data_IF_792266675083
#
_entry.id   IF_792266675083
#
_cell.length_a   1.000
_cell.length_b   1.000
_cell.length_c   1.000
_cell.angle_alpha   90.00
_cell.angle_beta   90.00
_cell.angle_gamma   90.00
#
_symmetry.space_group_name_H-M   'P 1'
#
loop_
_entity.id
_entity.type
_entity.pdbx_description
1 polymer ?
#
# COMPACT_ATOMS: atom_id res chain seq x y z
N UNK A 1 13.95 8.74 -12.80
CA UNK A 1 12.98 8.37 -11.24
C UNK A 1 13.80 7.49 -10.57
N UNK A 2 14.07 7.64 -9.19
CA UNK A 2 14.76 6.39 -8.38
C UNK A 2 13.65 6.13 -7.74
N UNK A 3 13.88 4.51 -7.47
CA UNK A 3 12.55 3.83 -7.02
C UNK A 3 13.16 3.20 -5.85
N UNK A 4 12.63 3.34 -4.22
CA UNK A 4 12.67 2.92 -3.36
C UNK A 4 12.00 1.91 -2.60
N UNK A 5 12.52 0.86 -1.77
CA UNK A 5 10.83 0.34 -1.04
C UNK A 5 11.76 -0.05 0.08
N UNK A 6 10.11 0.18 1.25
CA UNK A 6 10.71 -0.74 2.82
C UNK A 6 9.03 -1.25 3.07
N UNK A 7 9.47 -2.16 4.09
CA UNK A 7 8.07 -2.75 4.31
C UNK A 7 8.65 -3.43 6.29
N UNK A 8 7.66 -3.40 6.97
CA UNK A 8 8.11 -3.74 8.42
C UNK A 8 7.07 -4.37 8.97
N UNK A 9 7.16 -5.05 9.74
CA UNK A 9 5.75 -5.96 9.99
C UNK A 9 5.18 -5.26 11.27
N UNK A 10 4.02 -5.67 11.52
CA UNK A 10 2.76 -5.36 12.67
C UNK A 10 3.36 -5.44 13.61
N UNK A 11 3.73 -4.80 14.82
CA UNK A 11 4.00 -4.58 16.26
C UNK A 11 3.90 -5.39 17.08
N UNK A 12 4.69 -6.09 17.24
CA UNK A 12 5.71 -7.59 17.96
C UNK A 12 5.67 -8.43 17.13
N UNK A 13 5.37 -8.62 16.02
CA UNK A 13 5.48 -9.38 14.87
C UNK A 13 6.80 -9.46 14.37
N UNK A 14 7.54 -10.44 14.09
CA UNK A 14 9.09 -10.84 13.76
C UNK A 14 8.79 -10.98 11.98
N UNK A 15 7.41 -11.65 11.56
CA UNK A 15 7.04 -11.63 10.19
C UNK A 15 6.23 -10.65 9.42
N UNK A 16 6.97 -9.84 8.38
CA UNK A 16 6.26 -8.77 7.69
C UNK A 16 5.19 -9.88 6.47
N UNK A 17 4.19 -9.75 6.61
CA UNK A 17 3.12 -10.77 5.38
C UNK A 17 3.09 -9.86 4.49
N UNK A 18 3.54 -8.26 4.10
CA UNK A 18 3.73 -7.40 3.10
C UNK A 18 4.90 -8.13 2.29
N UNK A 19 5.23 -7.84 0.65
CA UNK A 19 5.94 -7.73 -0.02
C UNK A 19 5.92 -6.14 -0.50
N UNK A 20 7.02 -5.53 -1.09
CA UNK A 20 7.09 -4.78 -1.50
C UNK A 20 8.70 -4.69 -2.85
N UNK A 21 8.48 -4.12 -3.89
CA UNK A 21 9.40 -4.03 -5.21
C UNK A 21 9.14 -2.98 -5.52
N UNK A 22 10.99 -2.33 -5.88
CA UNK A 22 11.24 -1.08 -6.23
C UNK A 22 12.20 -1.55 -7.38
N UNK A 23 12.19 -1.03 -8.58
CA UNK A 23 13.39 -1.31 -9.70
C UNK A 23 12.92 -0.43 -10.98
N UNK A 24 13.59 -0.28 -11.27
CA UNK A 24 13.88 1.13 -12.09
C UNK A 24 12.95 1.26 -13.80
N UNK A 25 11.77 2.00 -12.92
CA UNK A 25 10.40 2.30 -13.49
C UNK A 25 9.38 1.25 -13.35
N UNK A 26 9.61 0.53 -12.29
CA UNK A 26 8.20 -0.46 -11.49
C UNK A 26 8.24 -0.24 -10.24
N UNK A 27 7.21 0.15 -9.62
CA UNK A 27 7.49 0.01 -7.60
C UNK A 27 5.90 -0.81 -7.70
N UNK A 28 5.66 -1.71 -6.86
CA UNK A 28 4.97 -2.04 -6.29
C UNK A 28 4.67 -2.59 -4.66
N UNK A 29 3.47 -3.26 -4.09
CA UNK A 29 3.33 -3.53 -2.47
C UNK A 29 2.19 -4.35 -2.87
N UNK A 30 2.43 -5.55 -2.44
CA UNK A 30 1.55 -6.79 -1.45
C UNK A 30 0.93 -7.24 -0.43
N UNK A 31 0.04 -6.92 0.10
CA UNK A 31 -0.32 -7.06 1.16
C UNK A 31 -0.59 -8.15 1.31
N UNK A 32 -0.38 -9.27 2.15
CA UNK A 32 -0.77 -10.68 2.49
C UNK A 32 -1.14 -10.75 3.37
N UNK A 33 -2.80 -11.61 3.08
CA UNK A 33 -3.62 -11.84 4.30
C UNK A 33 -3.78 -13.41 5.08
N UNK A 34 -3.24 -12.58 5.75
CA UNK A 34 -2.36 -13.98 6.96
C UNK A 34 -4.06 -15.00 8.32
N UNK A 35 -4.86 -13.63 8.05
CA UNK A 35 -6.51 -13.69 8.54
C UNK A 35 -6.88 -15.43 8.34
N UNK A 36 -6.79 -15.35 6.74
CA UNK A 36 -7.62 -16.74 5.89
C UNK A 36 -6.75 -17.74 5.14
N UNK A 37 -5.44 -17.73 5.22
CA UNK A 37 -4.84 -18.36 4.67
C UNK A 37 -3.50 -18.77 5.25
N UNK A 38 -2.76 -19.75 4.76
CA UNK A 38 -1.40 -19.78 5.06
C UNK A 38 -0.03 -19.24 3.90
N UNK A 39 1.01 -19.35 4.22
CA UNK A 39 2.04 -18.65 3.54
C UNK A 39 1.51 -17.20 2.36
N UNK A 40 0.93 -16.50 3.29
CA UNK A 40 0.59 -15.37 2.75
C UNK A 40 1.66 -14.12 2.88
N UNK A 41 2.45 -14.51 3.72
CA UNK A 41 3.84 -13.76 3.07
C UNK A 41 5.26 -14.15 2.01
N UNK A 42 4.65 -15.88 1.73
CA UNK A 42 4.76 -16.19 0.99
C UNK A 42 4.83 -15.65 -0.46
N UNK A 43 3.42 -15.59 -0.23
CA UNK A 43 2.00 -15.03 -1.45
C UNK A 43 2.17 -13.88 -2.17
N UNK A 44 2.62 -12.98 -1.13
CA UNK A 44 2.63 -11.52 -1.24
C UNK A 44 4.28 -11.28 -2.12
N UNK A 45 5.38 -11.82 -1.36
CA UNK A 45 6.26 -11.76 -2.12
C UNK A 45 6.26 -12.35 -3.43
N UNK A 46 5.60 -13.37 -4.13
CA UNK A 46 5.93 -13.93 -5.33
C UNK A 46 5.50 -13.28 -5.90
N UNK A 47 4.03 -12.41 -5.99
CA UNK A 47 3.60 -12.33 -6.65
C UNK A 47 4.40 -10.84 -7.38
N UNK A 48 5.00 -10.42 -6.03
CA UNK A 48 5.73 -9.17 -6.36
C UNK A 48 7.08 -9.48 -7.35
N UNK A 49 7.35 -10.39 -7.24
CA UNK A 49 8.54 -10.58 -7.59
C UNK A 49 8.98 -11.38 -9.20
N UNK A 50 7.56 -11.65 -10.02
CA UNK A 50 7.48 -12.33 -10.97
C UNK A 50 6.34 -11.14 -11.92
N UNK A 51 6.04 -9.94 -11.64
CA UNK A 51 5.55 -8.69 -12.01
C UNK A 51 6.32 -8.81 -13.40
N UNK A 52 5.95 -8.78 -14.69
CA UNK A 52 6.11 -8.19 -15.87
C UNK A 52 6.94 -6.82 -15.89
N UNK A 53 7.97 -7.00 -16.63
CA UNK A 53 8.36 -5.51 -16.85
C UNK A 53 7.65 -4.44 -17.63
N UNK A 54 6.54 -5.04 -18.56
CA UNK A 54 5.47 -4.29 -19.55
C UNK A 54 4.22 -4.30 -18.52
N UNK A 55 3.67 -3.01 -18.36
CA UNK A 55 2.24 -2.80 -17.89
C UNK A 55 1.22 -3.85 -18.31
N UNK A 56 0.70 -4.61 -16.73
CA UNK A 56 -0.64 -5.48 -17.02
C UNK A 56 -1.56 -3.86 -17.38
N UNK A 57 -2.51 -4.41 -18.60
CA UNK A 57 -3.42 -2.98 -18.84
C UNK A 57 -4.65 -3.38 -18.57
N UNK A 58 -5.19 -4.69 -18.23
CA UNK A 58 -6.95 -5.47 -18.02
C UNK A 58 -6.70 -6.21 -17.29
N UNK A 59 -7.90 -6.44 -17.30
CA UNK A 59 -8.29 -8.11 -16.28
C UNK A 59 -7.92 -9.15 -17.07
N UNK A 60 -8.31 -9.16 -18.22
CA UNK A 60 -7.73 -10.43 -19.32
C UNK A 60 -6.35 -10.65 -19.03
N UNK A 61 -5.36 -9.39 -19.18
CA UNK A 61 -3.87 -10.17 -19.13
C UNK A 61 -3.63 -9.95 -17.74
N UNK A 62 -4.16 -9.57 -16.94
CA UNK A 62 -4.14 -10.23 -15.52
C UNK A 62 -3.92 -11.32 -14.94
N UNK A 63 -5.59 -11.62 -15.70
CA UNK A 63 -6.13 -12.79 -15.44
C UNK A 63 -4.87 -13.72 -15.99
N UNK A 64 -4.45 -14.06 -17.24
CA UNK A 64 -3.57 -14.76 -18.08
C UNK A 64 -1.83 -14.79 -17.24
N UNK A 65 -1.48 -13.52 -17.02
CA UNK A 65 -0.44 -13.26 -15.92
C UNK A 65 -0.54 -14.40 -14.53
N UNK A 66 -1.49 -14.10 -13.70
CA UNK A 66 -1.74 -15.18 -12.84
C UNK A 66 -1.60 -16.20 -13.33
N UNK A 67 -2.14 -16.78 -14.37
CA UNK A 67 -2.28 -18.08 -14.74
C UNK A 67 -0.98 -18.46 -14.72
N UNK A 68 -0.13 -18.07 -15.22
CA UNK A 68 1.25 -18.21 -15.79
C UNK A 68 2.31 -18.71 -15.27
N UNK A 69 1.45 -18.06 -13.49
CA UNK A 69 2.49 -17.95 -12.38
C UNK A 69 1.99 -19.05 -10.95
N UNK A 70 0.72 -19.36 -10.96
CA UNK A 70 0.62 -19.75 -9.41
C UNK A 70 0.42 -21.20 -9.04
N UNK A 71 0.74 -21.90 -10.46
CA UNK A 71 1.06 -23.22 -10.49
C UNK A 71 2.01 -23.55 -9.68
N UNK A 72 3.27 -22.81 -10.29
CA UNK A 72 4.38 -23.16 -9.43
C UNK A 72 4.56 -22.95 -7.99
N UNK A 73 3.97 -21.46 -7.92
CA UNK A 73 4.00 -21.31 -6.56
C UNK A 73 2.89 -22.71 -5.64
N UNK A 74 1.58 -22.72 -6.36
CA UNK A 74 1.35 -24.01 -5.08
C UNK A 74 1.73 -25.37 -5.48
N UNK A 75 2.12 -25.51 -6.37
CA UNK A 75 3.10 -27.03 -6.02
C UNK A 75 4.24 -26.32 -4.91
N UNK A 76 4.97 -25.83 -5.01
CA UNK A 76 5.99 -25.90 -4.02
C UNK A 76 6.01 -25.49 -2.17
N UNK A 77 4.53 -24.99 -2.16
CA UNK A 77 4.08 -24.65 -1.27
C UNK A 77 3.23 -25.88 -0.69
N UNK A 78 2.03 -26.51 -1.59
CA UNK A 78 1.89 -27.76 -1.10
C UNK A 78 2.85 -29.02 -0.63
N UNK A 79 3.97 -28.70 -1.46
CA UNK A 79 5.24 -29.83 -0.47
C UNK A 79 5.38 -29.10 0.69
N UNK A 80 5.65 -28.05 1.09
CA UNK A 80 6.21 -27.79 2.20
C UNK A 80 4.93 -28.07 3.59
N UNK A 81 3.41 -27.56 3.07
CA UNK A 81 2.80 -28.07 3.78
C UNK A 81 2.23 -29.43 4.06
N UNK A 82 3.01 -30.27 3.35
CA UNK A 82 2.66 -31.73 3.32
C UNK A 82 3.22 -32.74 4.39
N UNK A 83 4.25 -31.81 3.77
CA UNK A 83 5.98 -32.26 5.37
C UNK A 83 5.47 -31.83 6.24
N UNK A 84 4.79 -30.99 6.47
CA UNK A 84 4.67 -30.55 8.07
C UNK A 84 3.56 -30.91 8.49
N UNK A 85 2.25 -31.34 7.38
CA UNK A 85 1.13 -32.19 8.17
C UNK A 85 0.18 -31.65 8.40
N UNK A 86 -1.19 -32.22 9.21
CA UNK A 86 -2.05 -32.05 10.27
C UNK A 86 -2.42 -30.86 10.04
N UNK A 87 -2.78 -29.78 10.61
CA UNK A 87 -3.81 -28.67 10.69
C UNK A 87 -3.62 -27.77 9.35
N UNK A 88 -1.81 -27.11 9.05
CA UNK A 88 -1.38 -26.71 8.37
C UNK A 88 -1.84 -27.44 6.89
N UNK A 89 -1.75 -28.43 6.52
CA UNK A 89 -1.70 -28.95 5.52
C UNK A 89 -3.34 -28.94 4.78
N UNK A 90 -4.28 -29.23 5.97
CA UNK A 90 -5.78 -29.10 6.09
C UNK A 90 -6.16 -27.73 5.22
N UNK A 91 -5.67 -26.42 6.19
CA UNK A 91 -5.58 -25.54 5.73
C UNK A 91 -5.18 -24.48 4.27
N UNK A 92 -4.29 -25.57 4.19
CA UNK A 92 -3.79 -25.12 2.37
C UNK A 92 -4.86 -25.51 1.97
N UNK A 93 -4.75 -26.34 1.61
CA UNK A 93 -6.19 -26.99 0.64
C UNK A 93 -7.47 -26.29 0.58
N UNK A 94 -8.03 -26.42 1.97
CA UNK A 94 -8.95 -25.70 2.15
C UNK A 94 -8.95 -23.95 1.42
N UNK A 95 -8.21 -23.35 1.92
CA UNK A 95 -7.96 -22.04 2.30
C UNK A 95 -7.13 -21.47 1.43
N UNK A 96 -5.97 -22.18 0.38
CA UNK A 96 -4.86 -21.54 -0.38
C UNK A 96 -4.14 -20.48 0.70
N UNK A 97 -3.47 -19.09 -0.12
CA UNK A 97 -2.94 -18.07 0.65
C UNK A 97 -3.63 -16.65 -0.22
N UNK A 98 -3.36 -15.51 0.23
CA UNK A 98 -4.25 -14.67 -0.03
C UNK A 98 -3.68 -13.28 -0.04
N UNK A 99 -3.59 -12.41 -0.43
CA UNK A 99 -2.72 -11.42 -0.95
C UNK A 99 -3.14 -10.15 -1.92
N UNK A 100 -3.52 -9.28 -1.19
CA UNK A 100 -3.51 -7.92 -2.47
C UNK A 100 -2.65 -7.41 -3.29
N UNK A 101 -2.50 -6.80 -4.25
CA UNK A 101 -1.43 -6.46 -4.99
C UNK A 101 -1.92 -5.21 -5.72
N UNK A 102 -0.89 -4.25 -5.32
CA UNK A 102 -0.45 -3.21 -6.33
C UNK A 102 0.57 -2.60 -7.35
N UNK A 103 0.29 -2.09 -8.09
CA UNK A 103 1.91 -2.37 -8.98
C UNK A 103 1.55 -0.76 -9.92
N UNK A 104 2.77 0.18 -9.94
CA UNK A 104 2.80 1.10 -10.93
C UNK A 104 4.29 1.11 -12.04
N UNK A 105 4.15 1.06 -12.81
CA UNK A 105 4.81 1.08 -14.31
C UNK A 105 4.96 2.31 -14.93
N UNK A 106 6.05 3.10 -14.86
CA UNK A 106 6.77 4.22 -15.92
C UNK A 106 6.76 3.89 -17.21
N UNK A 107 5.37 4.29 -18.12
CA UNK A 107 6.06 4.13 -19.28
C UNK A 107 6.17 5.38 -20.10
N UNK A 108 6.62 6.43 -19.34
CA UNK A 108 6.85 7.34 -20.25
C UNK A 108 7.76 8.47 -19.44
N UNK A 109 7.77 9.93 -19.54
CA UNK A 109 8.40 10.88 -18.64
C UNK A 109 7.23 11.18 -18.21
N UNK A 110 5.86 11.18 -19.22
CA UNK A 110 4.70 12.01 -18.36
C UNK A 110 3.55 11.58 -17.94
N UNK A 111 3.99 9.72 -18.22
CA UNK A 111 2.97 8.82 -17.52
C UNK A 111 3.49 7.95 -16.53
N UNK A 112 2.73 7.02 -15.94
CA UNK A 112 2.76 5.94 -15.33
C UNK A 112 1.45 4.77 -15.27
N UNK A 113 1.32 3.59 -15.87
CA UNK A 113 0.64 2.92 -15.48
C UNK A 113 0.26 2.11 -14.28
N UNK A 114 -0.68 1.61 -13.75
CA UNK A 114 -0.88 1.58 -12.60
C UNK A 114 -2.01 -0.02 -12.74
N UNK A 115 -1.93 -1.21 -12.20
CA UNK A 115 -3.27 -1.89 -11.37
C UNK A 115 -3.05 -1.61 -10.16
N UNK A 116 -4.15 -2.34 -9.70
CA UNK A 116 -4.61 -2.48 -7.95
C UNK A 116 -5.68 -3.79 -7.89
N UNK A 117 -5.56 -4.63 -7.08
CA UNK A 117 -6.50 -5.82 -6.96
C UNK A 117 -6.50 -5.52 -5.13
N UNK A 118 -7.52 -5.51 -4.79
CA UNK A 118 -7.69 -5.55 -3.32
C UNK A 118 -7.97 -3.77 -3.05
N UNK A 119 -7.07 -3.51 -1.96
CA UNK A 119 -7.23 -2.35 -0.93
C UNK A 119 -5.94 -1.52 -0.43
N UNK A 120 -4.45 -1.99 -1.05
CA UNK A 120 -3.61 -1.74 -1.44
C UNK A 120 -3.88 -0.66 -2.37
N UNK A 121 -2.98 0.50 -2.49
CA UNK A 121 -3.66 1.83 -3.37
C UNK A 121 -1.81 2.58 -3.82
N UNK A 122 -2.04 2.78 -5.06
CA UNK A 122 -1.17 3.43 -5.56
C UNK A 122 -1.50 4.60 -5.69
N UNK A 123 -0.51 6.11 -5.58
CA UNK A 123 -0.70 7.27 -5.21
C UNK A 123 -0.21 7.98 -6.45
N UNK A 124 -0.22 8.76 -6.99
CA UNK A 124 0.63 10.27 -7.68
C UNK A 124 0.25 11.41 -7.29
N UNK A 125 1.41 12.05 -6.62
CA UNK A 125 1.41 13.66 -5.90
C UNK A 125 1.78 14.52 -6.69
N UNK A 126 1.68 15.25 -7.17
CA UNK A 126 1.82 16.45 -7.65
C UNK A 126 2.24 17.54 -7.17
N UNK A 127 3.80 18.10 -6.71
CA UNK A 127 4.13 18.38 -5.78
C UNK A 127 3.78 20.39 -5.55
N UNK A 128 3.34 20.42 -7.30
CA UNK A 128 3.63 22.01 -7.86
C UNK A 128 1.94 22.32 -7.93
N UNK A 129 1.31 21.63 -7.57
CA UNK A 129 -0.29 21.64 -7.75
C UNK A 129 -0.95 21.70 -6.29
N UNK A 130 0.06 20.47 -5.08
CA UNK A 130 -0.85 19.70 -4.04
C UNK A 130 -1.84 18.51 -4.45
N UNK A 131 -1.83 18.01 -5.63
CA UNK A 131 -3.18 17.46 -6.07
C UNK A 131 -2.53 16.25 -5.73
N UNK A 132 -3.16 14.80 -5.57
CA UNK A 132 -3.42 13.60 -5.16
C UNK A 132 -4.34 12.86 -6.28
N UNK A 133 -3.53 12.25 -7.01
CA UNK A 133 -4.64 11.28 -8.18
C UNK A 133 -4.18 9.57 -6.93
N UNK A 134 -5.02 8.81 -7.32
CA UNK A 134 -4.95 7.33 -6.65
C UNK A 134 -5.84 6.29 -7.25
N UNK A 135 -5.55 4.64 -7.15
CA UNK A 135 -6.23 4.07 -7.59
C UNK A 135 -7.52 3.70 -6.91
N UNK A 136 -7.40 4.52 -5.56
CA UNK A 136 -8.54 3.40 -4.75
C UNK A 136 -10.26 4.49 -5.02
N UNK A 137 -11.54 3.75 -5.03
CA UNK A 137 -12.58 4.36 -5.21
C UNK A 137 -12.64 5.68 -4.11
N UNK A 138 -12.89 5.19 -2.50
CA UNK A 138 -13.42 6.42 -1.81
C UNK A 138 -12.54 5.59 -0.29
N UNK A 139 -12.52 6.66 0.49
CA UNK A 139 -12.02 6.27 1.76
C UNK A 139 -13.15 5.46 2.50
N UNK A 140 -14.22 5.81 2.76
CA UNK A 140 -14.96 4.50 3.79
C UNK A 140 -15.07 3.18 2.68
N UNK A 141 -14.39 2.79 1.46
CA UNK A 141 -14.44 1.75 0.88
C UNK A 141 -13.79 0.65 1.78
N UNK A 142 -12.56 1.35 2.58
CA UNK A 142 -11.54 0.45 3.41
C UNK A 142 -12.29 -0.15 4.42
N UNK A 143 -13.73 -0.09 4.71
CA UNK A 143 -14.77 -0.28 5.92
C UNK A 143 -15.49 -1.44 5.59
N UNK A 144 -14.92 -2.23 3.83
CA UNK A 144 -15.01 -3.35 3.21
C UNK A 144 -14.17 -4.31 3.24
N UNK A 145 -14.48 -5.51 3.31
CA UNK A 145 -13.97 -6.80 3.32
C UNK A 145 -12.52 -6.18 1.90
N UNK A 146 -11.64 -6.68 1.60
CA UNK A 146 -10.62 -6.52 0.62
C UNK A 146 -11.07 -7.73 -0.42
N UNK A 147 -11.16 -7.46 -1.82
CA UNK A 147 -10.92 -8.68 -2.88
C UNK A 147 -9.47 -9.29 -2.70
N UNK A 148 -9.01 -10.44 -2.80
CA UNK A 148 -7.52 -10.87 -2.41
C UNK A 148 -7.48 -12.11 -3.32
N UNK A 149 -6.50 -11.82 -4.36
CA UNK A 149 -5.69 -12.57 -4.91
C UNK A 149 -6.00 -14.17 -4.11
N UNK A 150 -6.11 -15.51 -4.59
CA UNK A 150 -5.92 -16.75 -4.07
C UNK A 150 -5.02 -17.02 -5.14
N UNK A 151 -3.96 -18.30 -4.44
CA UNK A 151 -2.78 -18.93 -5.28
C UNK A 151 -3.32 -20.10 -5.78
N UNK A 152 -5.31 -20.18 -5.61
CA UNK A 152 -5.75 -21.78 -6.32
C UNK A 152 -6.97 -21.58 -6.91
N UNK A 153 -7.84 -20.41 -6.21
CA UNK A 153 -8.89 -20.29 -7.08
C UNK A 153 -8.56 -18.94 -7.73
N UNK A 154 -9.90 -19.29 -8.70
CA UNK A 154 -9.49 -18.04 -9.95
C UNK A 154 -10.53 -16.75 -9.38
N UNK A 155 -9.71 -15.59 -9.48
CA UNK A 155 -10.17 -13.90 -9.20
C UNK A 155 -11.53 -13.64 -9.42
N UNK A 156 -12.01 -12.31 -8.86
CA UNK A 156 -13.33 -11.73 -9.21
C UNK A 156 -12.92 -10.38 -9.63
N UNK A 157 -13.44 -10.86 -10.98
CA UNK A 157 -12.99 -9.08 -12.23
C UNK A 157 -13.34 -8.00 -11.29
N UNK A 158 -14.02 -7.70 -10.10
CA UNK A 158 -14.76 -7.22 -9.79
C UNK A 158 -13.49 -6.32 -9.08
N UNK A 159 -12.61 -6.99 -8.03
CA UNK A 159 -11.59 -7.01 -7.24
C UNK A 159 -10.59 -5.77 -7.95
N UNK A 160 -10.34 -6.15 -9.61
CA UNK A 160 -9.34 -5.84 -10.71
C UNK A 160 -9.74 -4.03 -11.26
N UNK A 161 -8.78 -3.20 -10.74
CA UNK A 161 -8.94 -1.78 -11.17
C UNK A 161 -7.21 -1.39 -11.88
N UNK A 162 -7.46 -0.95 -13.13
CA UNK A 162 -5.76 -0.13 -13.71
C UNK A 162 -6.59 1.08 -14.29
N UNK A 163 -5.50 2.07 -14.45
CA UNK A 163 -5.82 3.55 -15.14
C UNK A 163 -4.24 3.75 -15.60
N UNK A 164 -4.24 5.10 -15.57
CA UNK A 164 -2.79 6.14 -15.53
C UNK A 164 -2.71 7.02 -14.90
N UNK A 165 -1.61 7.56 -14.65
CA UNK A 165 -1.63 8.64 -13.79
C UNK A 165 -0.63 10.01 -14.85
N UNK A 166 -0.63 11.12 -14.87
CA UNK A 166 -0.45 12.01 -15.56
C UNK A 166 1.18 12.09 -14.84
N UNK A 167 1.98 12.11 -15.19
CA UNK A 167 3.45 12.79 -14.13
C UNK A 167 4.10 13.98 -14.81
N UNK A 168 4.86 14.72 -13.64
CA UNK A 168 5.53 15.54 -14.23
C UNK A 168 6.97 15.27 -13.69
N UNK A 169 8.05 16.15 -13.89
CA UNK A 169 9.32 16.34 -13.24
C UNK A 169 9.14 16.49 -11.69
N UNK A 170 7.77 17.23 -11.36
CA UNK A 170 7.72 17.37 -9.78
C UNK A 170 6.17 16.47 -9.36
N UNK A 171 6.15 15.73 -9.83
CA UNK A 171 5.38 14.22 -9.28
C UNK A 171 6.71 13.30 -8.15
N UNK A 172 5.52 12.89 -7.65
CA UNK A 172 6.15 11.88 -6.98
C UNK A 172 4.63 10.85 -7.07
N UNK A 173 5.39 8.98 -7.09
CA UNK A 173 4.62 7.99 -7.53
C UNK A 173 4.71 6.94 -6.30
N UNK A 174 3.44 6.33 -5.42
CA UNK A 174 4.46 5.65 -4.58
C UNK A 174 2.84 4.62 -4.12
N UNK A 175 3.35 3.17 -3.75
CA UNK A 175 2.31 2.38 -3.42
C UNK A 175 2.45 2.09 -2.16
N UNK A 176 1.56 1.90 -1.26
CA UNK A 176 1.73 1.54 0.01
C UNK A 176 0.60 0.47 0.26
N UNK A 177 0.61 -0.51 1.33
CA UNK A 177 -0.77 -1.41 1.79
C UNK A 177 -1.39 -0.66 2.77
N UNK A 178 -2.48 -0.53 3.08
CA UNK A 178 -3.84 -0.84 3.22
C UNK A 178 -4.12 0.86 4.51
N UNK A 179 -3.51 0.08 5.84
CA UNK A 179 -3.13 1.26 6.83
C UNK A 179 -2.79 2.12 6.69
N UNK A 180 -1.86 2.09 5.84
CA UNK A 180 -0.60 3.36 5.15
C UNK A 180 -1.35 4.35 4.19
N UNK A 181 -2.07 3.68 3.49
CA UNK A 181 -2.74 3.93 2.40
C UNK A 181 -3.84 4.96 2.23
N UNK A 182 -4.68 4.03 4.05
CA UNK A 182 -5.76 5.11 4.53
C UNK A 182 -5.59 6.11 5.28
N UNK A 183 -3.95 6.26 6.22
CA UNK A 183 -3.98 7.41 6.58
C UNK A 183 -2.99 8.62 5.76
N UNK A 184 -2.71 8.29 4.38
CA UNK A 184 -2.41 9.18 3.51
C UNK A 184 -3.68 9.44 3.18
N UNK A 185 -4.62 8.92 2.13
CA UNK A 185 -5.86 9.39 1.51
C UNK A 185 -6.66 9.95 2.19
N UNK A 186 -6.99 9.93 4.00
CA UNK A 186 -7.53 10.42 5.05
C UNK A 186 -7.43 11.65 5.25
N UNK A 187 -5.72 11.68 5.05
CA UNK A 187 -5.03 12.94 5.53
C UNK A 187 -5.33 13.59 4.78
N UNK A 188 -5.47 13.62 3.08
CA UNK A 188 -5.60 14.37 1.97
C UNK A 188 -7.04 15.04 1.95
N UNK A 189 -8.17 13.93 2.07
CA UNK A 189 -9.33 14.64 2.23
C UNK A 189 -9.94 15.27 3.56
N UNK A 190 -9.14 14.96 4.46
CA UNK A 190 -9.51 16.30 5.85
C UNK A 190 -8.54 17.52 4.87
N UNK A 191 -7.47 17.50 4.77
CA UNK A 191 -6.64 18.47 4.23
C UNK A 191 -7.41 19.24 2.91
N UNK A 192 -8.39 18.84 1.77
CA UNK A 192 -9.13 19.35 1.32
C UNK A 192 -10.27 20.05 1.27
N UNK A 193 -11.26 19.59 2.69
CA UNK A 193 -12.15 19.78 3.63
C UNK A 193 -12.19 21.18 4.15
N UNK A 194 -10.85 21.15 5.29
CA UNK A 194 -10.23 22.04 5.97
C UNK A 194 -9.68 23.57 5.20
N UNK A 195 -9.74 23.27 3.59
CA UNK A 195 -9.42 24.07 2.58
C UNK A 195 -10.79 25.33 2.64
N UNK A 196 -12.26 24.50 2.61
CA UNK A 196 -13.22 24.92 1.72
C UNK A 196 -13.92 24.90 2.92
N UNK A 197 -14.23 24.34 3.81
CA UNK A 197 -15.80 24.72 4.92
C UNK A 197 -15.30 23.75 6.32
N UNK A 198 -15.54 24.34 7.74
CA UNK A 198 -15.02 23.80 9.27
C UNK A 198 -16.06 22.63 9.54
N UNK A 199 -16.91 21.89 8.61
CA UNK A 199 -17.42 20.57 8.94
C UNK A 199 -16.87 19.71 7.65
N UNK A 200 -16.58 18.10 8.59
CA UNK A 200 -16.28 16.83 7.22
C UNK A 200 -18.07 16.48 6.91
N UNK A 201 -17.95 16.46 5.74
CA UNK A 201 -19.21 14.97 5.78
C UNK A 201 -19.23 14.00 6.35
N UNK A 202 -20.10 13.59 6.18
CA UNK A 202 -20.64 12.45 7.39
C UNK A 202 -19.47 11.50 6.68
N UNK A 203 -19.53 11.28 5.12
CA UNK A 203 -18.50 9.78 4.71
C UNK A 203 -17.04 9.86 5.20
N UNK A 204 -16.59 10.79 5.56
CA UNK A 204 -15.21 11.27 6.29
C UNK A 204 -15.40 10.80 7.35
N UNK A 205 -16.67 11.49 8.68
CA UNK A 205 -16.01 10.97 9.85
C UNK A 205 -16.51 10.17 9.77
N UNK A 206 -17.42 8.97 9.26
CA UNK A 206 -17.73 7.94 9.49
C UNK A 206 -16.01 6.83 9.14
N UNK A 207 -15.61 7.09 8.12
CA UNK A 207 -14.00 6.34 7.95
C UNK A 207 -13.25 6.59 8.82
N UNK A 208 -13.47 7.81 9.26
CA UNK A 208 -12.11 8.01 10.98
C UNK A 208 -12.50 7.38 11.95
N UNK A 209 -13.88 7.16 11.86
CA UNK A 209 -14.36 6.41 13.66
C UNK A 209 -14.23 5.23 13.31
N UNK A 210 -14.59 4.35 12.35
CA UNK A 210 -14.60 3.03 11.95
C UNK A 210 -12.86 2.39 11.93
N UNK A 211 -11.87 3.46 11.30
CA UNK A 211 -10.45 2.97 11.23
C UNK A 211 -9.59 3.09 12.91
N UNK A 212 -10.18 4.27 13.43
CA UNK A 212 -9.10 4.55 14.93
C UNK A 212 -10.26 4.02 15.95
N UNK A 213 -11.80 4.15 15.90
CA UNK A 213 -12.41 3.75 16.76
C UNK A 213 -12.39 5.28 17.89
N UNK A 214 -11.94 6.55 17.64
CA UNK A 214 -11.38 7.34 18.53
C UNK A 214 -11.54 8.43 18.03
N UNK A 215 -13.13 9.24 18.63
CA UNK A 215 -13.89 10.60 18.41
C UNK A 215 -13.06 11.76 18.61
N UNK A 216 -11.42 11.58 19.24
CA UNK A 216 -10.72 12.39 19.27
C UNK A 216 -9.08 12.40 18.04
N UNK A 217 -9.39 11.39 17.25
CA UNK A 217 -8.68 11.49 16.09
C UNK A 217 -9.18 12.63 15.33
N UNK A 218 -10.35 13.15 14.69
CA UNK A 218 -10.68 14.36 14.34
C UNK A 218 -9.84 15.43 14.40
N UNK A 219 -9.84 15.90 15.71
CA UNK A 219 -9.42 16.55 16.19
C UNK A 219 -7.57 16.65 16.29
N UNK A 220 -7.12 15.92 16.25
CA UNK A 220 -5.44 15.54 16.10
C UNK A 220 -5.69 15.82 14.89
N UNK A 221 -6.13 15.34 13.86
CA UNK A 221 -5.69 15.03 12.82
C UNK A 221 -6.38 16.45 12.20
N UNK A 222 -7.13 17.13 12.39
CA UNK A 222 -7.16 18.62 12.27
C UNK A 222 -5.88 19.16 11.93
N UNK A 223 -5.18 18.93 13.17
CA UNK A 223 -4.17 20.01 13.74
C UNK A 223 -2.80 19.58 13.01
N UNK A 224 -3.25 18.27 12.64
CA UNK A 224 -1.76 17.58 12.33
C UNK A 224 -1.72 17.49 10.71
N UNK A 225 -2.35 18.06 10.47
CA UNK A 225 -2.68 17.71 8.48
C UNK A 225 -2.89 18.91 7.70
N UNK A 226 -2.74 20.25 8.45
CA UNK A 226 -2.39 21.56 7.90
C UNK A 226 -1.43 21.68 6.79
N UNK A 227 -0.49 20.89 6.68
CA UNK A 227 0.49 20.87 5.51
C UNK A 227 0.77 19.34 5.03
N UNK A 228 -0.17 18.97 3.96
CA UNK A 228 0.03 18.01 3.09
C UNK A 228 1.05 17.67 2.71
N UNK A 229 1.62 18.20 1.70
CA UNK A 229 2.88 18.72 1.00
C UNK A 229 4.12 17.58 1.90
N UNK A 230 4.09 18.63 3.09
CA UNK A 230 5.08 18.23 3.85
C UNK A 230 4.94 16.54 4.54
N UNK A 231 3.84 16.65 4.33
CA UNK A 231 3.62 14.78 5.10
C UNK A 231 4.10 14.00 4.13
N UNK A 232 3.71 13.95 2.75
CA UNK A 232 4.32 13.69 1.50
C UNK A 232 5.82 13.26 1.57
N UNK A 233 6.56 14.76 1.32
CA UNK A 233 7.90 14.61 1.46
C UNK A 233 8.34 13.42 2.96
N UNK A 234 7.49 14.03 4.03
CA UNK A 234 7.94 12.91 5.14
C UNK A 234 7.86 11.38 4.97
N UNK A 235 6.56 11.05 4.32
CA UNK A 235 7.01 9.91 3.95
C UNK A 235 7.58 8.82 2.98
N UNK A 236 8.24 9.85 2.04
CA UNK A 236 9.27 9.77 1.10
C UNK A 236 10.40 9.47 1.93
N UNK A 237 10.63 10.88 2.76
CA UNK A 237 12.21 10.16 3.21
C UNK A 237 11.63 9.67 4.21
N UNK A 238 10.81 8.90 5.19
CA UNK A 238 10.62 7.42 5.52
C UNK A 238 11.58 6.23 4.98
N UNK A 239 11.03 6.22 3.59
CA UNK A 239 11.32 5.37 2.71
C UNK A 239 13.06 5.00 2.47
N UNK A 240 13.59 5.61 3.56
CA UNK A 240 15.02 5.80 3.01
C UNK A 240 15.76 4.33 3.22
N UNK A 241 15.39 3.86 4.72
CA UNK A 241 15.63 2.76 5.26
C UNK A 241 14.35 1.89 5.91
N UNK A 242 14.54 1.02 6.50
CA UNK A 242 13.84 0.37 7.23
C UNK A 242 13.87 0.21 8.78
N UNK A 243 14.96 1.48 9.28
CA UNK A 243 14.90 1.75 10.86
C UNK A 243 14.08 3.03 10.82
N UNK A 244 14.36 3.80 9.55
CA UNK A 244 13.77 5.11 9.68
C UNK A 244 11.96 4.98 9.25
N UNK A 245 11.76 4.15 8.53
CA UNK A 245 10.52 4.02 8.59
C UNK A 245 9.58 3.20 9.69
N UNK A 246 10.39 2.46 10.21
CA UNK A 246 9.67 1.80 11.68
C UNK A 246 9.79 2.74 12.92
N UNK A 247 10.60 3.32 12.91
CA UNK A 247 10.68 4.92 14.00
C UNK A 247 9.51 5.51 13.41
N UNK A 248 8.96 6.25 12.27
CA UNK A 248 8.43 6.93 12.12
C UNK A 248 6.87 6.43 12.01
N UNK A 249 6.66 5.42 11.79
CA UNK A 249 5.19 4.63 11.61
C UNK A 249 5.06 4.13 13.45
N UNK A 250 5.88 3.81 14.16
CA UNK A 250 5.65 3.50 15.19
C UNK A 250 5.36 5.18 16.39
N UNK A 251 6.15 6.38 15.64
CA UNK A 251 5.78 7.23 16.53
C UNK A 251 4.29 7.72 15.71
N UNK A 252 3.71 7.54 14.93
CA UNK A 252 2.14 7.82 14.02
C UNK A 252 1.01 6.66 14.55
N UNK A 253 1.85 5.62 15.32
CA UNK A 253 0.71 4.64 15.44
C UNK A 253 0.48 4.97 16.91
N UNK A 254 1.72 5.18 18.24
CA UNK A 254 1.70 5.23 19.53
C UNK A 254 1.95 6.56 19.82
N UNK A 255 2.26 7.27 19.51
CA UNK A 255 1.92 8.54 20.29
C UNK A 255 0.89 9.58 19.34
N UNK A 256 0.80 9.45 18.50
CA UNK A 256 -0.26 9.79 17.21
C UNK A 256 -1.60 9.88 16.95
N UNK A 257 -2.12 8.38 17.20
CA UNK A 257 -2.40 7.53 16.57
C UNK A 257 -3.23 7.78 15.54
N UNK A 258 -2.40 7.58 14.22
CA UNK A 258 -2.93 8.30 13.13
C UNK A 258 -3.13 7.02 11.82
N UNK A 259 -2.44 6.07 12.66
CA UNK A 259 -3.10 4.98 11.33
C UNK A 259 -3.14 3.48 12.54
N UNK A 260 -3.31 2.53 12.06
CA UNK A 260 -3.91 1.18 12.37
C UNK A 260 -2.67 0.65 13.06
N UNK A 261 -2.99 -0.59 13.41
CA UNK A 261 -1.73 -1.28 14.27
C UNK A 261 -1.87 -2.97 13.08
N UNK A 262 -0.89 -2.91 11.76
CA UNK A 262 -0.94 -3.82 10.76
C UNK A 262 0.73 -3.27 10.21
N UNK A 263 1.35 -4.15 9.31
CA UNK A 263 1.61 -4.31 8.63
C UNK A 263 2.27 -2.99 7.50
N UNK A 264 3.48 -2.54 7.36
CA UNK A 264 3.21 -1.41 6.87
C UNK A 264 4.23 -1.31 5.49
N UNK A 265 3.96 -1.08 4.19
CA UNK A 265 4.38 -1.39 3.46
C UNK A 265 4.42 0.11 2.67
N UNK A 266 5.45 0.24 1.82
CA UNK A 266 5.82 1.96 1.14
C UNK A 266 6.95 1.35 -0.18
N UNK A 267 6.22 1.62 -1.61
CA UNK A 267 7.15 1.37 -2.61
C UNK A 267 7.27 3.17 -3.26
N UNK A 268 8.15 3.62 -3.37
CA UNK A 268 8.27 5.50 -3.83
C UNK A 268 9.08 5.32 -4.83
N UNK A 269 8.74 5.90 -6.30
CA UNK A 269 9.13 6.41 -7.79
C UNK A 269 9.46 8.04 -7.64
N UNK A 270 10.66 8.30 -7.68
CA UNK A 270 10.66 10.12 -7.36
C UNK A 270 11.83 10.83 -8.50
N UNK A 271 11.55 11.76 -9.55
CA UNK A 271 12.18 12.36 -10.16
C UNK A 271 13.34 12.79 -8.91
N UNK A 272 12.98 13.45 -8.36
CA UNK A 272 13.97 14.20 -6.85
C UNK A 272 15.09 13.27 -6.33
N UNK A 273 15.79 12.80 -7.11
CA UNK A 273 16.88 12.00 -6.34
C UNK A 273 17.34 12.95 -5.01
N UNK A 274 17.54 13.53 -4.43
CA UNK A 274 17.73 14.69 -3.11
C UNK A 274 16.62 13.94 -1.85
N UNK A 275 15.68 13.59 -2.75
CA UNK A 275 14.58 13.36 -1.74
C UNK A 275 14.84 12.09 -0.91
N UNK A 276 15.94 10.87 -1.32
CA UNK A 276 16.13 10.23 -1.08
C UNK A 276 17.67 10.40 -0.13
N UNK A 277 18.54 11.65 -0.69
CA UNK A 277 19.73 12.01 -0.04
C UNK A 277 19.80 12.33 1.11
N UNK A 278 18.33 13.61 1.89
CA UNK A 278 18.48 14.26 2.55
C UNK A 278 18.28 13.67 3.82
N UNK A 279 19.22 13.86 5.21
CA UNK A 279 19.21 13.77 6.67
C UNK A 279 18.35 15.10 6.68
N UNK A 280 17.18 15.33 7.18
CA UNK A 280 17.19 16.13 8.04
C UNK A 280 16.76 15.86 9.52
N UNK A 281 17.25 16.25 10.56
CA UNK A 281 17.35 16.13 12.02
C UNK A 281 15.72 15.86 12.40
N UNK A 282 15.44 14.60 12.89
CA UNK A 282 13.95 14.96 13.35
C UNK A 282 13.66 16.72 14.09
N UNK A 283 12.78 17.53 13.89
CA UNK A 283 12.38 18.13 14.60
C UNK A 283 11.96 17.52 16.02
N UNK A 284 12.35 18.42 16.88
CA UNK A 284 12.36 18.25 18.58
C UNK A 284 11.22 19.10 18.67
N UNK A 285 10.07 18.18 18.50
CA UNK A 285 9.09 19.44 19.17
C UNK A 285 9.06 19.38 20.66
N UNK A 286 9.57 20.23 20.97
CA UNK A 286 9.62 20.66 22.55
C UNK A 286 8.11 20.51 23.01
#
# INVERSE_FOLDING_TARGET
MKAKSVSIPKFGEKVCEDATLARNGLIAVSDGAGGGGVFADKWAQYLVAHLPDEPIRNYEEFDSWLDSIWEQFYNEHEQLAKKQGGLLLNKFYDEGSFATLVAVWKVSETECRWLSYGDSVAFCYERAKGELQHSFTKLVDFNHPPYLINCKDPIDKKGFRSGSFMTSKTSVVFCASDALAHMILMSYEIGLQNRGSHKFDSEIDEAINAQTKNSQYVKLAKNLISDYDSKIKYCVRLSKSNDTFQSGMNNHRQRLKLIADDDYSLAVMDYNEKAFKECIPLIKIE
#
